data_IF_975266783085
#
_entry.id   IF_975266783085
#
_cell.length_a   1.000
_cell.length_b   1.000
_cell.length_c   1.000
_cell.angle_alpha   90.00
_cell.angle_beta   90.00
_cell.angle_gamma   90.00
#
_symmetry.space_group_name_H-M   'P 1'
#
loop_
_entity.id
_entity.type
_entity.pdbx_description
1 polymer ?
2 non-polymer ?
3 water ?
#
# COMPACT_ATOMS: atom_id res chain seq x y z
N UNK A 1 -8.86 -0.46 -30.25
CA UNK A 1 -9.60 0.79 -30.19
C UNK A 1 -9.68 1.26 -28.72
N UNK A 2 -9.39 2.55 -28.50
CA UNK A 2 -9.21 3.07 -27.14
C UNK A 2 -10.54 3.19 -26.40
N UNK A 3 -10.50 3.21 -25.07
CA UNK A 3 -11.72 3.51 -24.31
C UNK A 3 -12.21 4.90 -24.61
N UNK A 4 -13.54 5.06 -24.63
CA UNK A 4 -14.13 6.36 -24.93
C UNK A 4 -13.77 7.39 -23.87
N UNK A 5 -13.67 6.96 -22.62
CA UNK A 5 -13.43 7.82 -21.45
C UNK A 5 -12.46 7.13 -20.51
N UNK A 6 -11.56 7.92 -19.95
CA UNK A 6 -10.58 7.46 -18.98
C UNK A 6 -10.60 8.44 -17.82
N UNK A 7 -10.51 7.91 -16.61
CA UNK A 7 -10.41 8.74 -15.41
C UNK A 7 -9.53 7.96 -14.44
N UNK A 8 -8.26 8.36 -14.36
CA UNK A 8 -7.30 7.65 -13.53
C UNK A 8 -7.55 7.82 -12.05
N UNK A 9 -8.33 8.83 -11.64
CA UNK A 9 -8.70 8.93 -10.23
C UNK A 9 -9.43 7.67 -9.77
N UNK A 10 -10.22 7.07 -10.66
CA UNK A 10 -10.99 5.89 -10.32
C UNK A 10 -10.11 4.67 -10.09
N UNK A 11 -8.84 4.73 -10.48
CA UNK A 11 -7.90 3.66 -10.24
C UNK A 11 -6.98 3.99 -9.08
N UNK A 12 -7.35 4.99 -8.28
CA UNK A 12 -6.56 5.39 -7.13
C UNK A 12 -5.16 5.85 -7.46
N UNK A 13 -4.96 6.41 -8.66
CA UNK A 13 -3.64 6.81 -9.11
C UNK A 13 -3.36 8.29 -9.01
N UNK A 14 -4.25 9.08 -8.42
CA UNK A 14 -4.07 10.52 -8.38
C UNK A 14 -4.11 11.00 -6.93
N UNK A 15 -3.10 11.75 -6.52
CA UNK A 15 -3.05 12.32 -5.18
C UNK A 15 -3.99 13.51 -5.06
N UNK A 16 -4.11 14.01 -3.84
CA UNK A 16 -4.90 15.20 -3.62
C UNK A 16 -4.35 16.38 -4.41
N UNK A 17 -5.26 17.26 -4.85
CA UNK A 17 -4.87 18.48 -5.52
C UNK A 17 -4.07 19.35 -4.56
N UNK A 18 -3.00 19.93 -5.08
CA UNK A 18 -2.09 20.79 -4.35
C UNK A 18 -2.37 22.25 -4.68
N UNK A 19 -1.77 23.14 -3.89
CA UNK A 19 -1.98 24.59 -3.99
C UNK A 19 -0.62 25.24 -4.09
N UNK A 20 -0.25 25.73 -5.28
CA UNK A 20 1.08 26.27 -5.53
C UNK A 20 1.27 27.67 -4.97
N UNK A 21 0.19 28.42 -4.77
CA UNK A 21 0.27 29.74 -4.21
C UNK A 21 1.04 30.69 -5.11
N UNK A 22 1.74 31.63 -4.49
CA UNK A 22 2.44 32.66 -5.23
C UNK A 22 3.75 32.17 -5.85
N UNK A 23 4.11 30.90 -5.64
CA UNK A 23 5.30 30.32 -6.23
C UNK A 23 4.92 29.64 -7.54
N UNK A 24 5.56 30.04 -8.63
CA UNK A 24 5.26 29.50 -9.94
C UNK A 24 5.84 28.12 -10.21
N UNK A 25 5.43 27.13 -9.43
CA UNK A 25 6.00 25.78 -9.48
C UNK A 25 5.07 24.76 -10.15
N UNK A 26 4.13 25.19 -10.99
CA UNK A 26 3.22 24.22 -11.59
C UNK A 26 3.97 23.18 -12.40
N UNK A 27 5.12 23.54 -12.97
CA UNK A 27 5.94 22.53 -13.62
C UNK A 27 6.33 21.44 -12.64
N UNK A 28 6.65 21.83 -11.41
CA UNK A 28 7.06 20.82 -10.42
C UNK A 28 5.88 19.96 -10.02
N UNK A 29 4.70 20.56 -9.85
CA UNK A 29 3.52 19.79 -9.46
C UNK A 29 3.06 18.87 -10.57
N UNK A 30 3.17 19.31 -11.83
CA UNK A 30 2.80 18.42 -12.93
C UNK A 30 3.74 17.22 -12.99
N UNK A 31 5.04 17.43 -12.75
CA UNK A 31 6.00 16.34 -12.81
C UNK A 31 5.76 15.32 -11.72
N UNK A 32 5.64 15.73 -10.46
CA UNK A 32 5.38 14.74 -9.41
C UNK A 32 4.05 14.04 -9.68
N UNK A 33 3.02 14.79 -10.06
CA UNK A 33 1.73 14.18 -10.31
C UNK A 33 1.81 13.04 -11.31
N UNK A 34 2.60 13.21 -12.38
CA UNK A 34 2.73 12.12 -13.32
C UNK A 34 3.47 10.94 -12.71
N UNK A 35 4.52 11.21 -11.92
CA UNK A 35 5.31 10.14 -11.33
C UNK A 35 4.57 9.44 -10.19
N UNK A 36 3.69 10.14 -9.52
CA UNK A 36 2.87 9.51 -8.48
C UNK A 36 2.00 8.40 -9.06
N UNK A 37 1.49 8.60 -10.27
CA UNK A 37 0.64 7.62 -10.92
C UNK A 37 1.44 6.36 -11.27
N UNK A 38 2.63 6.54 -11.85
CA UNK A 38 3.47 5.38 -12.15
C UNK A 38 3.87 4.66 -10.87
N UNK A 39 4.18 5.42 -9.80
CA UNK A 39 4.55 4.78 -8.53
C UNK A 39 3.40 3.92 -8.03
N UNK A 40 2.18 4.48 -8.05
CA UNK A 40 1.00 3.72 -7.65
C UNK A 40 0.88 2.43 -8.45
N UNK A 41 0.98 2.53 -9.77
CA UNK A 41 0.85 1.36 -10.63
C UNK A 41 1.86 0.28 -10.22
N UNK A 42 3.10 0.68 -9.93
CA UNK A 42 4.14 -0.29 -9.64
C UNK A 42 4.05 -0.88 -8.23
N UNK A 43 3.91 -0.04 -7.22
CA UNK A 43 4.04 -0.48 -5.83
C UNK A 43 2.73 -0.65 -5.10
N UNK A 44 1.62 -0.19 -5.66
CA UNK A 44 0.35 -0.21 -4.97
C UNK A 44 0.14 0.91 -3.98
N UNK A 45 1.10 1.81 -3.82
CA UNK A 45 1.01 2.90 -2.86
C UNK A 45 0.86 4.23 -3.59
N UNK A 46 -0.11 5.03 -3.14
CA UNK A 46 -0.31 6.40 -3.57
C UNK A 46 0.30 7.36 -2.53
N UNK A 47 1.40 8.02 -2.87
CA UNK A 47 2.03 8.97 -1.98
C UNK A 47 2.38 10.24 -2.74
N UNK A 48 2.10 11.38 -2.12
CA UNK A 48 2.49 12.67 -2.68
C UNK A 48 4.00 12.76 -2.70
N UNK A 49 4.57 13.03 -3.87
CA UNK A 49 6.01 13.21 -3.94
C UNK A 49 6.33 14.69 -3.81
N UNK A 50 7.58 15.00 -3.50
CA UNK A 50 7.96 16.35 -3.08
C UNK A 50 8.17 17.24 -4.29
N UNK A 51 7.21 18.12 -4.56
CA UNK A 51 7.42 19.18 -5.55
C UNK A 51 8.51 20.13 -5.10
N UNK A 52 8.57 20.41 -3.79
CA UNK A 52 9.59 21.29 -3.25
C UNK A 52 10.99 20.76 -3.53
N UNK A 53 11.15 19.45 -3.51
CA UNK A 53 12.41 18.82 -3.86
C UNK A 53 12.85 19.25 -5.25
N UNK A 54 11.92 19.29 -6.20
CA UNK A 54 12.26 19.73 -7.54
C UNK A 54 12.59 21.22 -7.57
N UNK A 55 11.80 22.02 -6.86
CA UNK A 55 12.01 23.47 -6.85
C UNK A 55 13.43 23.77 -6.40
N UNK A 56 13.85 23.15 -5.29
CA UNK A 56 15.12 23.49 -4.66
C UNK A 56 16.32 22.81 -5.34
N UNK A 57 16.14 21.65 -5.96
CA UNK A 57 17.27 20.87 -6.47
C UNK A 57 17.36 20.81 -7.99
N UNK A 58 16.26 20.68 -8.71
CA UNK A 58 16.36 20.66 -10.16
C UNK A 58 16.34 22.11 -10.66
N UNK A 59 17.51 22.73 -10.63
CA UNK A 59 17.66 24.17 -10.84
C UNK A 59 18.48 24.42 -12.10
N UNK A 60 19.57 25.20 -12.04
CA UNK A 60 20.25 25.68 -13.24
C UNK A 60 20.61 24.57 -14.24
N UNK A 61 21.12 23.43 -13.76
CA UNK A 61 21.58 22.37 -14.64
C UNK A 61 20.47 21.84 -15.54
N UNK A 62 19.21 22.02 -15.14
CA UNK A 62 18.06 21.48 -15.84
C UNK A 62 17.23 22.56 -16.52
N UNK A 63 17.77 23.77 -16.70
CA UNK A 63 17.00 24.85 -17.28
C UNK A 63 15.83 25.35 -16.46
N UNK A 64 15.73 24.98 -15.19
CA UNK A 64 14.61 25.36 -14.36
C UNK A 64 14.98 26.50 -13.42
N UNK A 65 13.96 27.27 -13.03
CA UNK A 65 14.15 28.44 -12.19
C UNK A 65 13.25 28.40 -10.97
N UNK A 66 12.98 27.20 -10.43
CA UNK A 66 12.22 27.07 -9.21
C UNK A 66 10.88 27.77 -9.27
N UNK A 67 10.69 28.77 -8.40
CA UNK A 67 9.43 29.52 -8.33
C UNK A 67 9.21 30.44 -9.52
N UNK A 68 10.21 30.60 -10.38
CA UNK A 68 10.06 31.41 -11.59
C UNK A 68 9.94 30.57 -12.86
N UNK A 69 9.69 29.27 -12.73
CA UNK A 69 9.32 28.45 -13.87
C UNK A 69 10.27 27.29 -14.07
N UNK A 70 9.84 26.40 -14.97
CA UNK A 70 10.57 25.19 -15.26
C UNK A 70 9.80 24.30 -16.21
N UNK A 71 10.34 23.10 -16.41
CA UNK A 71 9.84 22.10 -17.35
C UNK A 71 9.73 20.76 -16.64
N UNK A 72 8.70 20.00 -17.01
CA UNK A 72 8.50 18.69 -16.42
C UNK A 72 9.56 17.70 -16.91
N UNK A 73 9.94 17.77 -18.19
CA UNK A 73 10.89 16.81 -18.74
C UNK A 73 12.21 16.88 -18.01
N UNK A 74 12.77 18.07 -17.87
CA UNK A 74 14.04 18.16 -17.16
C UNK A 74 13.86 17.89 -15.68
N UNK A 75 12.66 18.15 -15.13
CA UNK A 75 12.40 17.70 -13.77
C UNK A 75 12.54 16.18 -13.68
N UNK A 76 11.96 15.44 -14.64
CA UNK A 76 12.13 13.99 -14.66
C UNK A 76 13.59 13.63 -14.79
N UNK A 77 14.32 14.36 -15.64
CA UNK A 77 15.74 14.08 -15.82
C UNK A 77 16.50 14.22 -14.51
N UNK A 78 16.12 15.20 -13.68
CA UNK A 78 16.75 15.35 -12.38
C UNK A 78 16.48 14.15 -11.50
N UNK A 79 15.25 13.62 -11.52
CA UNK A 79 14.93 12.48 -10.66
C UNK A 79 15.69 11.25 -11.11
N UNK A 80 15.84 11.07 -12.43
CA UNK A 80 16.71 10.02 -12.94
C UNK A 80 18.13 10.24 -12.47
N UNK A 81 18.68 11.42 -12.73
CA UNK A 81 20.06 11.69 -12.36
C UNK A 81 20.24 11.51 -10.87
N UNK A 82 19.31 12.07 -10.07
CA UNK A 82 19.44 12.07 -8.63
C UNK A 82 19.24 10.68 -8.04
N UNK A 83 18.67 9.77 -8.81
CA UNK A 83 18.34 8.41 -8.37
C UNK A 83 17.32 8.45 -7.23
N UNK A 84 16.38 9.39 -7.30
CA UNK A 84 15.29 9.40 -6.36
C UNK A 84 14.70 10.78 -6.19
N UNK A 85 13.54 10.80 -5.52
CA UNK A 85 12.86 12.01 -5.10
C UNK A 85 12.20 11.71 -3.77
N UNK A 86 12.31 12.66 -2.85
CA UNK A 86 11.78 12.48 -1.51
C UNK A 86 10.26 12.53 -1.50
N UNK A 87 9.68 11.91 -0.48
CA UNK A 87 8.24 12.04 -0.27
C UNK A 87 7.91 13.49 0.00
N UNK A 88 6.68 13.88 -0.30
CA UNK A 88 6.26 15.21 0.08
C UNK A 88 6.15 15.34 1.60
N UNK A 89 5.80 14.23 2.27
CA UNK A 89 5.71 14.25 3.73
C UNK A 89 7.02 14.68 4.36
N UNK A 90 8.13 14.16 3.85
CA UNK A 90 9.47 14.45 4.37
C UNK A 90 10.06 15.73 3.82
N UNK A 91 9.57 16.21 2.68
CA UNK A 91 10.12 17.40 2.02
C UNK A 91 8.94 18.29 1.61
N UNK A 92 8.28 18.91 2.58
CA UNK A 92 7.00 19.59 2.29
C UNK A 92 7.16 20.83 1.43
N UNK A 93 6.05 21.24 0.83
CA UNK A 93 6.03 22.36 -0.10
C UNK A 93 5.86 23.67 0.68
N UNK A 94 6.77 24.61 0.45
CA UNK A 94 6.77 25.88 1.16
C UNK A 94 6.51 27.08 0.26
N UNK A 95 6.31 26.86 -1.04
CA UNK A 95 5.99 27.92 -1.99
C UNK A 95 7.04 29.02 -2.00
N UNK A 96 8.31 28.62 -1.93
CA UNK A 96 9.42 29.54 -2.15
C UNK A 96 10.69 28.74 -2.43
N UNK A 97 11.68 29.46 -2.97
CA UNK A 97 12.97 28.87 -3.33
C UNK A 97 13.85 28.65 -2.09
N UNK A 98 14.38 27.45 -1.94
CA UNK A 98 15.19 27.15 -0.78
C UNK A 98 16.47 26.47 -1.26
N UNK A 99 17.37 26.17 -0.32
CA UNK A 99 18.52 25.33 -0.65
C UNK A 99 18.04 23.91 -0.87
N UNK A 100 18.73 23.20 -1.75
CA UNK A 100 18.41 21.81 -2.01
C UNK A 100 18.73 20.97 -0.79
N UNK A 101 17.71 20.38 -0.18
CA UNK A 101 17.91 19.55 1.00
C UNK A 101 17.41 18.13 0.77
N UNK A 102 17.58 17.64 -0.47
CA UNK A 102 17.23 16.26 -0.77
C UNK A 102 17.95 15.31 0.17
N UNK A 103 17.26 14.26 0.58
CA UNK A 103 17.80 13.30 1.54
C UNK A 103 17.35 11.91 1.11
N UNK A 104 18.27 11.14 0.50
CA UNK A 104 17.97 9.79 0.01
C UNK A 104 17.36 8.89 1.07
N UNK A 105 17.50 9.25 2.35
CA UNK A 105 16.89 8.45 3.41
C UNK A 105 15.38 8.42 3.28
N UNK A 106 14.80 9.49 2.73
CA UNK A 106 13.35 9.64 2.59
C UNK A 106 12.89 9.51 1.15
N UNK A 107 13.68 8.80 0.34
CA UNK A 107 13.31 8.55 -1.05
C UNK A 107 12.00 7.78 -1.11
N UNK A 108 11.01 8.38 -1.75
CA UNK A 108 9.74 7.71 -1.97
C UNK A 108 9.58 7.20 -3.38
N UNK A 109 10.37 7.67 -4.33
CA UNK A 109 10.26 7.15 -5.69
C UNK A 109 11.56 7.34 -6.44
N UNK A 110 11.64 6.68 -7.58
CA UNK A 110 12.72 6.80 -8.54
C UNK A 110 12.09 7.04 -9.89
N UNK A 111 12.91 7.40 -10.87
CA UNK A 111 12.47 7.57 -12.24
C UNK A 111 13.43 6.86 -13.19
N UNK A 112 12.90 5.96 -14.02
CA UNK A 112 13.81 5.24 -14.91
C UNK A 112 14.01 5.98 -16.22
N UNK A 113 12.97 6.60 -16.75
CA UNK A 113 12.99 7.22 -18.06
C UNK A 113 11.80 8.15 -18.13
N UNK A 114 11.75 8.94 -19.21
CA UNK A 114 10.56 9.71 -19.54
C UNK A 114 10.44 9.76 -21.05
N UNK A 115 9.22 9.86 -21.53
CA UNK A 115 8.91 9.84 -22.95
C UNK A 115 8.20 11.13 -23.32
N UNK A 116 8.60 11.73 -24.42
CA UNK A 116 7.95 12.92 -24.94
C UNK A 116 7.05 12.56 -26.12
N UNK A 117 5.96 13.31 -26.27
CA UNK A 117 4.97 13.06 -27.31
C UNK A 117 5.01 14.15 -28.39
N UNK A 118 4.62 13.84 -29.63
CA UNK A 118 4.74 14.84 -30.70
C UNK A 118 3.80 16.01 -30.51
N UNK A 119 4.31 17.19 -30.87
CA UNK A 119 3.57 18.43 -30.76
C UNK A 119 2.26 18.34 -31.55
N UNK A 120 1.16 18.66 -30.88
CA UNK A 120 -0.13 18.81 -31.52
C UNK A 120 -0.94 17.54 -31.76
N UNK A 121 -0.39 16.36 -31.50
CA UNK A 121 -1.09 15.12 -31.81
C UNK A 121 -1.99 14.75 -30.64
N UNK A 122 -3.26 15.17 -30.73
CA UNK A 122 -4.17 14.84 -29.65
C UNK A 122 -4.56 13.37 -29.69
N UNK A 123 -4.52 12.74 -30.86
CA UNK A 123 -4.76 11.31 -30.93
C UNK A 123 -3.68 10.55 -30.16
N UNK A 124 -2.43 10.95 -30.32
CA UNK A 124 -1.32 10.30 -29.63
C UNK A 124 -1.39 10.56 -28.13
N UNK A 125 -1.78 11.77 -27.72
CA UNK A 125 -2.00 12.04 -26.30
C UNK A 125 -3.13 11.20 -25.76
N UNK A 126 -4.21 11.05 -26.54
CA UNK A 126 -5.29 10.16 -26.12
C UNK A 126 -4.76 8.76 -25.86
N UNK A 127 -4.03 8.21 -26.82
CA UNK A 127 -3.48 6.86 -26.66
C UNK A 127 -2.58 6.78 -25.43
N UNK A 128 -1.71 7.78 -25.22
CA UNK A 128 -0.81 7.72 -24.07
C UNK A 128 -1.56 7.77 -22.74
N UNK A 129 -2.64 8.56 -22.66
CA UNK A 129 -3.39 8.63 -21.41
C UNK A 129 -4.06 7.30 -21.13
N UNK A 130 -4.63 6.67 -22.16
CA UNK A 130 -5.28 5.39 -21.94
C UNK A 130 -4.28 4.32 -21.56
N UNK A 131 -3.13 4.26 -22.24
CA UNK A 131 -2.21 3.12 -22.20
C UNK A 131 -1.02 3.30 -21.27
N UNK A 132 -0.71 4.52 -20.82
CA UNK A 132 0.43 4.69 -19.92
C UNK A 132 0.09 5.33 -18.59
N UNK A 133 -0.94 6.16 -18.53
CA UNK A 133 -1.33 6.80 -17.30
C UNK A 133 -1.37 8.31 -17.51
N UNK A 134 -1.51 9.06 -16.42
CA UNK A 134 -1.57 10.51 -16.54
C UNK A 134 -0.32 11.09 -17.18
N UNK A 135 -0.52 12.10 -18.04
CA UNK A 135 0.54 12.69 -18.83
C UNK A 135 0.73 14.15 -18.42
N UNK A 136 1.99 14.54 -18.23
CA UNK A 136 2.32 15.93 -17.95
C UNK A 136 2.18 16.76 -19.22
N UNK A 137 1.46 17.89 -19.13
CA UNK A 137 1.32 18.79 -20.27
C UNK A 137 1.40 20.23 -19.80
N UNK A 138 1.76 21.10 -20.74
CA UNK A 138 1.66 22.53 -20.53
C UNK A 138 0.36 23.01 -21.14
N UNK A 139 -0.15 24.11 -20.63
CA UNK A 139 -1.31 24.76 -21.23
C UNK A 139 -1.10 26.26 -21.16
N UNK A 140 -1.78 26.96 -22.05
CA UNK A 140 -1.81 28.42 -22.03
C UNK A 140 -2.90 28.82 -21.08
N UNK A 141 -2.50 29.23 -19.88
CA UNK A 141 -3.40 29.60 -18.80
C UNK A 141 -3.46 31.10 -18.57
N UNK A 142 -2.86 31.90 -19.44
CA UNK A 142 -2.83 33.36 -19.27
C UNK A 142 -4.10 33.99 -19.85
N UNK A 143 -5.22 33.66 -19.20
CA UNK A 143 -6.49 34.17 -19.62
C UNK A 143 -7.37 34.28 -18.38
N UNK A 144 -8.06 35.39 -18.20
CA UNK A 144 -9.00 35.50 -17.08
C UNK A 144 -10.03 34.39 -17.03
N UNK A 145 -10.51 33.94 -18.18
CA UNK A 145 -11.51 32.87 -18.22
C UNK A 145 -10.99 31.60 -17.57
N UNK A 146 -9.68 31.40 -17.61
CA UNK A 146 -9.10 30.22 -17.00
C UNK A 146 -9.15 30.32 -15.48
N UNK A 147 -8.68 31.45 -14.94
CA UNK A 147 -8.71 31.63 -13.49
C UNK A 147 -10.14 31.57 -12.96
N UNK A 148 -11.08 32.13 -13.70
CA UNK A 148 -12.48 32.27 -13.29
C UNK A 148 -13.31 31.02 -13.62
N UNK A 149 -12.72 30.02 -14.26
CA UNK A 149 -13.45 28.81 -14.64
C UNK A 149 -14.04 28.10 -13.43
N UNK A 150 -15.29 27.67 -13.56
CA UNK A 150 -15.98 26.98 -12.48
C UNK A 150 -16.36 25.55 -12.83
N UNK A 151 -16.97 25.32 -14.00
CA UNK A 151 -17.41 23.99 -14.35
C UNK A 151 -17.59 23.84 -15.85
N UNK A 152 -17.84 22.61 -16.29
CA UNK A 152 -18.11 22.33 -17.68
C UNK A 152 -16.86 22.21 -18.51
N UNK A 153 -17.06 22.18 -19.83
CA UNK A 153 -15.96 22.03 -20.78
C UNK A 153 -15.47 23.41 -21.20
N UNK A 154 -14.24 23.74 -20.82
CA UNK A 154 -13.64 25.04 -21.06
C UNK A 154 -13.21 25.23 -22.52
N UNK A 155 -13.58 26.38 -23.11
CA UNK A 155 -13.09 26.75 -24.43
C UNK A 155 -12.81 28.25 -24.45
N UNK A 156 -11.58 28.62 -24.80
CA UNK A 156 -11.15 30.02 -24.81
C UNK A 156 -10.72 30.43 -26.21
N UNK A 157 -11.54 31.20 -26.93
CA UNK A 157 -11.22 31.53 -28.33
C UNK A 157 -9.86 32.18 -28.50
N UNK A 158 -9.37 32.90 -27.51
CA UNK A 158 -8.08 33.58 -27.62
C UNK A 158 -6.92 32.73 -27.10
N UNK A 159 -7.16 31.47 -26.77
CA UNK A 159 -6.08 30.62 -26.28
C UNK A 159 -5.04 30.43 -27.38
N UNK A 160 -3.78 30.27 -26.96
CA UNK A 160 -2.68 30.01 -27.88
C UNK A 160 -2.10 28.63 -27.62
N UNK A 161 -1.22 28.21 -28.52
CA UNK A 161 -0.53 26.95 -28.33
C UNK A 161 0.76 27.11 -27.55
N UNK A 162 1.07 28.34 -27.13
CA UNK A 162 2.28 28.63 -26.36
C UNK A 162 1.97 28.40 -24.88
N UNK A 163 2.40 27.25 -24.37
CA UNK A 163 2.10 26.84 -23.01
C UNK A 163 2.92 27.67 -22.02
N UNK A 164 2.38 27.84 -20.85
CA UNK A 164 3.05 28.59 -19.80
C UNK A 164 2.69 28.11 -18.41
N UNK A 165 1.91 27.03 -18.28
CA UNK A 165 1.45 26.50 -17.01
C UNK A 165 1.46 24.97 -17.09
N UNK A 166 2.13 24.33 -16.15
CA UNK A 166 2.22 22.87 -16.15
C UNK A 166 1.03 22.27 -15.42
N UNK A 167 0.37 21.31 -16.08
CA UNK A 167 -0.75 20.58 -15.50
C UNK A 167 -0.59 19.09 -15.79
N UNK A 168 -1.57 18.31 -15.33
CA UNK A 168 -1.56 16.85 -15.42
C UNK A 168 -2.85 16.41 -16.08
N UNK A 169 -2.75 15.73 -17.22
CA UNK A 169 -3.93 15.16 -17.88
C UNK A 169 -4.16 13.77 -17.27
N UNK A 170 -5.21 13.64 -16.47
CA UNK A 170 -5.49 12.40 -15.78
C UNK A 170 -6.57 11.58 -16.46
N UNK A 171 -7.07 12.02 -17.61
CA UNK A 171 -8.06 11.28 -18.35
C UNK A 171 -8.70 12.14 -19.43
N UNK A 172 -9.78 11.62 -20.00
CA UNK A 172 -10.52 12.34 -21.01
C UNK A 172 -11.94 11.82 -21.05
N UNK A 173 -12.78 12.54 -21.79
CA UNK A 173 -14.16 12.14 -21.87
C UNK A 173 -15.05 12.94 -22.79
N UNK A 174 -16.34 12.90 -22.46
CA UNK A 174 -17.42 13.42 -23.28
C UNK A 174 -18.52 13.93 -22.36
N UNK A 175 -18.90 15.20 -22.52
CA UNK A 175 -20.02 15.76 -21.77
C UNK A 175 -20.95 16.42 -22.77
N UNK A 176 -22.16 15.88 -22.88
CA UNK A 176 -23.20 16.42 -23.76
C UNK A 176 -22.64 16.72 -25.16
N UNK A 177 -21.87 15.79 -25.70
CA UNK A 177 -21.34 15.94 -27.04
C UNK A 177 -20.13 16.85 -27.15
N UNK A 178 -19.55 17.25 -26.04
CA UNK A 178 -18.35 18.06 -26.06
C UNK A 178 -17.24 17.23 -25.46
N UNK A 179 -16.23 16.95 -26.27
CA UNK A 179 -15.06 16.20 -25.85
C UNK A 179 -14.14 17.09 -25.03
N UNK A 180 -13.51 16.51 -24.02
CA UNK A 180 -12.65 17.28 -23.13
C UNK A 180 -11.47 16.46 -22.67
N UNK A 181 -10.48 17.17 -22.14
CA UNK A 181 -9.37 16.57 -21.41
C UNK A 181 -9.60 16.80 -19.92
N UNK A 182 -9.49 15.75 -19.11
CA UNK A 182 -9.63 15.92 -17.65
C UNK A 182 -8.28 16.34 -17.06
N UNK A 183 -8.19 17.58 -16.58
CA UNK A 183 -6.90 18.19 -16.23
C UNK A 183 -6.83 18.49 -14.73
N UNK A 184 -5.80 17.93 -14.08
CA UNK A 184 -5.54 18.23 -12.69
C UNK A 184 -4.63 19.45 -12.59
N UNK A 185 -5.10 20.47 -11.88
CA UNK A 185 -4.39 21.72 -11.70
C UNK A 185 -3.69 21.70 -10.34
N UNK A 186 -2.97 22.77 -10.02
CA UNK A 186 -2.35 22.90 -8.71
C UNK A 186 -2.77 24.21 -8.05
N UNK A 187 -4.07 24.48 -8.04
CA UNK A 187 -4.63 25.67 -7.41
C UNK A 187 -5.64 25.36 -6.30
N UNK A 188 -5.52 24.19 -5.65
CA UNK A 188 -6.39 23.86 -4.53
C UNK A 188 -7.76 23.36 -4.97
N UNK A 189 -8.57 23.03 -3.97
CA UNK A 189 -9.89 22.49 -4.25
C UNK A 189 -10.84 23.52 -4.86
N UNK A 190 -10.67 24.80 -4.54
CA UNK A 190 -11.63 25.82 -4.95
C UNK A 190 -11.47 26.29 -6.39
N UNK A 191 -10.47 25.83 -7.12
CA UNK A 191 -10.40 26.14 -8.55
C UNK A 191 -11.25 25.13 -9.32
N UNK A 192 -12.02 25.63 -10.29
CA UNK A 192 -12.77 24.76 -11.19
C UNK A 192 -13.64 23.75 -10.47
N UNK A 193 -13.57 22.51 -10.94
CA UNK A 193 -14.35 21.39 -10.40
C UNK A 193 -13.44 20.58 -9.46
N UNK A 194 -13.43 20.94 -8.16
CA UNK A 194 -12.59 20.28 -7.15
C UNK A 194 -11.10 20.34 -7.51
N UNK A 195 -10.68 21.46 -8.10
CA UNK A 195 -9.30 21.61 -8.50
C UNK A 195 -8.99 21.12 -9.89
N UNK A 196 -9.99 20.65 -10.63
CA UNK A 196 -9.84 20.11 -11.97
C UNK A 196 -10.54 21.01 -12.97
N UNK A 197 -10.05 21.00 -14.20
CA UNK A 197 -10.68 21.69 -15.32
C UNK A 197 -10.77 20.72 -16.50
N UNK A 198 -11.94 20.66 -17.13
CA UNK A 198 -12.14 19.88 -18.33
C UNK A 198 -12.03 20.83 -19.52
N UNK A 199 -11.00 20.64 -20.33
CA UNK A 199 -10.65 21.52 -21.42
C UNK A 199 -10.95 20.87 -22.76
N UNK A 200 -11.40 21.68 -23.73
CA UNK A 200 -11.80 21.19 -25.04
C UNK A 200 -10.79 20.22 -25.63
N UNK A 201 -11.27 19.06 -26.05
CA UNK A 201 -10.45 18.03 -26.70
C UNK A 201 -10.80 17.95 -28.19
N UNK A 202 -9.81 17.61 -29.01
CA UNK A 202 -9.98 17.55 -30.47
C UNK A 202 -10.52 18.87 -31.03
N UNK A 203 -9.99 19.98 -30.55
CA UNK A 203 -10.31 21.29 -31.08
C UNK A 203 -9.04 22.01 -31.47
N UNK A 204 -8.21 21.32 -32.26
CA UNK A 204 -6.99 21.90 -32.81
C UNK A 204 -5.94 22.27 -31.80
N UNK A 205 -5.68 21.37 -30.85
CA UNK A 205 -4.68 21.59 -29.83
C UNK A 205 -5.02 22.84 -29.01
N UNK A 206 -6.22 22.81 -28.42
CA UNK A 206 -6.74 23.97 -27.70
C UNK A 206 -5.91 24.27 -26.47
N UNK A 207 -5.46 25.52 -26.35
CA UNK A 207 -4.63 26.03 -25.25
C UNK A 207 -3.27 25.32 -25.19
N UNK A 208 -2.89 24.66 -26.29
CA UNK A 208 -1.62 23.98 -26.39
C UNK A 208 -1.51 22.74 -25.53
N UNK A 209 -2.65 22.19 -25.13
CA UNK A 209 -2.69 21.05 -24.21
C UNK A 209 -1.81 19.91 -24.72
N UNK A 210 -1.74 19.73 -26.05
CA UNK A 210 -0.92 18.71 -26.66
C UNK A 210 0.36 19.26 -27.28
N UNK A 211 0.76 20.49 -26.95
CA UNK A 211 1.99 21.01 -27.53
C UNK A 211 3.19 20.25 -26.98
N UNK A 212 3.30 20.11 -25.66
CA UNK A 212 4.46 19.52 -25.02
C UNK A 212 4.09 18.53 -23.94
N UNK A 213 3.69 17.33 -24.34
CA UNK A 213 3.38 16.27 -23.38
C UNK A 213 4.58 15.37 -23.07
N UNK A 214 4.51 14.75 -21.90
CA UNK A 214 5.55 13.80 -21.49
C UNK A 214 5.08 13.03 -20.26
N UNK A 215 5.56 11.80 -20.11
CA UNK A 215 5.25 10.99 -18.93
C UNK A 215 6.48 10.18 -18.54
N UNK A 216 6.71 9.99 -17.23
CA UNK A 216 7.84 9.19 -16.77
C UNK A 216 7.46 7.71 -16.59
N UNK A 217 8.46 6.88 -16.30
CA UNK A 217 8.19 5.48 -15.98
C UNK A 217 9.16 5.00 -14.90
N UNK A 218 8.70 4.04 -14.10
CA UNK A 218 9.53 3.37 -13.10
C UNK A 218 9.62 1.89 -13.48
N UNK A 219 10.79 1.46 -13.92
CA UNK A 219 10.97 0.13 -14.49
C UNK A 219 11.30 -0.93 -13.45
N UNK A 220 10.99 -2.17 -13.79
CA UNK A 220 11.33 -3.31 -12.94
C UNK A 220 12.83 -3.42 -12.76
N UNK B 1 17.17 -27.41 29.49
CA UNK B 1 17.54 -26.10 28.95
C UNK B 1 17.17 -26.02 27.47
N UNK B 2 16.45 -24.97 27.08
CA UNK B 2 15.97 -24.78 25.71
C UNK B 2 17.02 -24.24 24.75
N UNK B 3 16.83 -24.45 23.45
CA UNK B 3 17.72 -23.81 22.47
C UNK B 3 17.61 -22.30 22.58
N UNK B 4 18.73 -21.63 22.36
CA UNK B 4 18.77 -20.17 22.45
C UNK B 4 17.83 -19.54 21.43
N UNK B 5 17.70 -20.17 20.27
CA UNK B 5 16.99 -19.59 19.15
C UNK B 5 16.20 -20.67 18.42
N UNK B 6 14.99 -20.32 18.01
CA UNK B 6 14.14 -21.21 17.21
C UNK B 6 13.53 -20.38 16.10
N UNK B 7 13.40 -20.98 14.91
CA UNK B 7 12.74 -20.32 13.77
C UNK B 7 12.08 -21.42 12.93
N UNK B 8 10.76 -21.55 13.04
CA UNK B 8 10.10 -22.64 12.34
C UNK B 8 10.06 -22.44 10.82
N UNK B 9 10.28 -21.22 10.30
CA UNK B 9 10.48 -21.06 8.86
C UNK B 9 11.65 -21.88 8.37
N UNK B 10 12.71 -21.97 9.17
CA UNK B 10 13.90 -22.69 8.73
C UNK B 10 13.66 -24.19 8.65
N UNK B 11 12.57 -24.69 9.24
CA UNK B 11 12.17 -26.07 9.13
C UNK B 11 11.07 -26.25 8.11
N UNK B 12 10.86 -25.25 7.26
CA UNK B 12 9.87 -25.32 6.20
C UNK B 12 8.46 -25.52 6.71
N UNK B 13 8.15 -25.03 7.90
CA UNK B 13 6.85 -25.25 8.51
C UNK B 13 5.93 -24.03 8.45
N UNK B 14 6.32 -22.96 7.76
CA UNK B 14 5.55 -21.72 7.72
C UNK B 14 5.27 -21.35 6.26
N UNK B 15 4.00 -21.07 5.97
CA UNK B 15 3.62 -20.66 4.63
C UNK B 15 3.95 -19.19 4.41
N UNK B 16 3.71 -18.72 3.19
CA UNK B 16 3.89 -17.31 2.84
C UNK B 16 3.03 -16.43 3.73
N UNK B 17 3.55 -15.24 4.02
CA UNK B 17 2.81 -14.24 4.75
C UNK B 17 1.57 -13.87 3.96
N UNK B 18 0.43 -13.78 4.64
CA UNK B 18 -0.85 -13.44 4.02
C UNK B 18 -1.18 -11.98 4.30
N UNK B 19 -2.23 -11.50 3.62
CA UNK B 19 -2.66 -10.10 3.67
C UNK B 19 -4.14 -10.02 3.96
N UNK B 20 -4.51 -9.66 5.20
CA UNK B 20 -5.92 -9.65 5.60
C UNK B 20 -6.71 -8.46 5.07
N UNK B 21 -6.04 -7.35 4.71
CA UNK B 21 -6.80 -6.22 4.20
C UNK B 21 -7.75 -5.62 5.23
N UNK B 22 -8.87 -5.11 4.73
CA UNK B 22 -9.83 -4.39 5.55
C UNK B 22 -10.72 -5.28 6.40
N UNK B 23 -10.56 -6.60 6.31
CA UNK B 23 -11.32 -7.55 7.11
C UNK B 23 -10.53 -7.90 8.36
N UNK B 24 -11.13 -7.67 9.53
CA UNK B 24 -10.44 -7.96 10.77
C UNK B 24 -10.42 -9.44 11.12
N UNK B 25 -9.83 -10.24 10.24
CA UNK B 25 -9.80 -11.69 10.35
C UNK B 25 -8.43 -12.22 10.79
N UNK B 26 -7.64 -11.40 11.50
CA UNK B 26 -6.34 -11.90 11.96
C UNK B 26 -6.45 -13.14 12.83
N UNK B 27 -7.57 -13.31 13.54
CA UNK B 27 -7.80 -14.55 14.28
C UNK B 27 -7.78 -15.77 13.35
N UNK B 28 -8.39 -15.63 12.16
CA UNK B 28 -8.42 -16.75 11.22
C UNK B 28 -7.04 -17.06 10.69
N UNK B 29 -6.23 -16.04 10.41
CA UNK B 29 -4.89 -16.27 9.90
C UNK B 29 -3.97 -16.87 10.96
N UNK B 30 -4.13 -16.45 12.22
CA UNK B 30 -3.31 -17.07 13.26
C UNK B 30 -3.64 -18.54 13.41
N UNK B 31 -4.93 -18.88 13.38
CA UNK B 31 -5.35 -20.26 13.59
C UNK B 31 -4.88 -21.16 12.46
N UNK B 32 -5.13 -20.78 11.19
CA UNK B 32 -4.66 -21.63 10.09
C UNK B 32 -3.15 -21.76 10.13
N UNK B 33 -2.43 -20.65 10.34
CA UNK B 33 -0.97 -20.71 10.32
C UNK B 33 -0.41 -21.71 11.29
N UNK B 34 -0.97 -21.77 12.50
CA UNK B 34 -0.50 -22.71 13.50
C UNK B 34 -0.76 -24.13 13.06
N UNK B 35 -1.92 -24.38 12.42
CA UNK B 35 -2.26 -25.71 11.94
C UNK B 35 -1.44 -26.09 10.72
N UNK B 36 -1.03 -25.09 9.92
CA UNK B 36 -0.17 -25.37 8.78
C UNK B 36 1.13 -26.04 9.20
N UNK B 37 1.70 -25.60 10.32
CA UNK B 37 2.95 -26.15 10.81
C UNK B 37 2.78 -27.62 11.23
N UNK B 38 1.74 -27.93 11.99
CA UNK B 38 1.50 -29.32 12.37
C UNK B 38 1.28 -30.18 11.13
N UNK B 39 0.56 -29.64 10.14
CA UNK B 39 0.30 -30.40 8.91
C UNK B 39 1.61 -30.75 8.20
N UNK B 40 2.48 -29.75 8.04
CA UNK B 40 3.80 -30.01 7.47
C UNK B 40 4.54 -31.08 8.26
N UNK B 41 4.60 -30.93 9.59
CA UNK B 41 5.30 -31.91 10.43
C UNK B 41 4.77 -33.33 10.21
N UNK B 42 3.45 -33.47 10.18
CA UNK B 42 2.86 -34.81 10.11
C UNK B 42 2.98 -35.41 8.71
N UNK B 43 2.66 -34.64 7.67
CA UNK B 43 2.57 -35.21 6.34
C UNK B 43 3.76 -34.88 5.44
N UNK B 44 4.59 -33.92 5.83
CA UNK B 44 5.67 -33.45 4.98
C UNK B 44 5.25 -32.45 3.92
N UNK B 45 3.98 -32.06 3.87
CA UNK B 45 3.50 -31.13 2.86
C UNK B 45 3.18 -29.80 3.52
N UNK B 46 3.70 -28.72 2.95
CA UNK B 46 3.40 -27.37 3.39
C UNK B 46 2.30 -26.86 2.49
N UNK B 47 1.08 -26.79 3.02
CA UNK B 47 -0.05 -26.29 2.25
C UNK B 47 -0.75 -25.23 3.09
N UNK B 48 -1.06 -24.11 2.46
CA UNK B 48 -1.81 -23.05 3.11
C UNK B 48 -3.25 -23.48 3.36
N UNK B 49 -3.72 -23.34 4.59
CA UNK B 49 -5.10 -23.66 4.87
C UNK B 49 -5.97 -22.42 4.73
N UNK B 50 -7.27 -22.65 4.65
CA UNK B 50 -8.21 -21.61 4.23
C UNK B 50 -8.66 -20.79 5.43
N UNK B 51 -8.17 -19.54 5.53
CA UNK B 51 -8.72 -18.60 6.51
C UNK B 51 -10.18 -18.25 6.21
N UNK B 52 -10.53 -18.12 4.93
CA UNK B 52 -11.91 -17.79 4.58
C UNK B 52 -12.87 -18.83 5.11
N UNK B 53 -12.46 -20.09 5.09
CA UNK B 53 -13.27 -21.17 5.64
C UNK B 53 -13.65 -20.87 7.08
N UNK B 54 -12.69 -20.39 7.87
CA UNK B 54 -13.02 -20.05 9.25
C UNK B 54 -13.92 -18.84 9.34
N UNK B 55 -13.67 -17.83 8.50
CA UNK B 55 -14.44 -16.60 8.54
C UNK B 55 -15.93 -16.88 8.30
N UNK B 56 -16.24 -17.68 7.27
CA UNK B 56 -17.60 -17.93 6.82
C UNK B 56 -18.34 -19.01 7.60
N UNK B 57 -17.63 -19.97 8.19
CA UNK B 57 -18.22 -21.16 8.81
C UNK B 57 -18.10 -21.21 10.32
N UNK B 58 -16.96 -20.82 10.88
CA UNK B 58 -16.77 -20.81 12.33
C UNK B 58 -17.27 -19.48 12.86
N UNK B 59 -18.60 -19.40 13.06
CA UNK B 59 -19.27 -18.14 13.38
C UNK B 59 -19.90 -18.14 14.77
N UNK B 60 -21.21 -17.83 14.82
CA UNK B 60 -21.92 -17.62 16.09
C UNK B 60 -21.65 -18.71 17.11
N UNK B 61 -21.66 -19.98 16.69
CA UNK B 61 -21.48 -21.11 17.60
C UNK B 61 -20.13 -21.08 18.30
N UNK B 62 -19.13 -20.41 17.72
CA UNK B 62 -17.78 -20.39 18.25
C UNK B 62 -17.38 -19.03 18.82
N UNK B 63 -18.35 -18.17 19.12
CA UNK B 63 -18.05 -16.83 19.59
C UNK B 63 -17.40 -15.93 18.58
N UNK B 64 -17.32 -16.34 17.31
CA UNK B 64 -16.61 -15.58 16.29
C UNK B 64 -17.57 -14.84 15.39
N UNK B 65 -17.07 -13.73 14.84
CA UNK B 65 -17.86 -12.80 14.05
C UNK B 65 -17.18 -12.48 12.72
N UNK B 66 -16.46 -13.43 12.14
CA UNK B 66 -15.85 -13.24 10.83
C UNK B 66 -14.92 -12.04 10.76
N UNK B 67 -15.27 -11.07 9.90
CA UNK B 67 -14.46 -9.87 9.70
C UNK B 67 -14.52 -8.91 10.88
N UNK B 68 -15.38 -9.16 11.86
CA UNK B 68 -15.48 -8.30 13.03
C UNK B 68 -14.80 -8.91 14.25
N UNK B 69 -14.01 -9.95 14.07
CA UNK B 69 -13.18 -10.49 15.13
C UNK B 69 -13.48 -11.95 15.41
N UNK B 70 -12.62 -12.53 16.23
CA UNK B 70 -12.78 -13.93 16.58
C UNK B 70 -11.63 -14.41 17.45
N UNK B 71 -11.63 -15.73 17.69
CA UNK B 71 -10.70 -16.38 18.58
C UNK B 71 -10.06 -17.55 17.85
N UNK B 72 -8.78 -17.80 18.14
CA UNK B 72 -8.13 -18.95 17.52
C UNK B 72 -8.56 -20.25 18.16
N UNK B 73 -8.69 -20.30 19.49
CA UNK B 73 -9.02 -21.57 20.13
C UNK B 73 -10.36 -22.10 19.62
N UNK B 74 -11.38 -21.24 19.60
CA UNK B 74 -12.66 -21.69 19.07
C UNK B 74 -12.60 -21.94 17.57
N UNK B 75 -11.67 -21.30 16.86
CA UNK B 75 -11.45 -21.72 15.47
C UNK B 75 -11.01 -23.17 15.43
N UNK B 76 -10.08 -23.56 16.31
CA UNK B 76 -9.59 -24.95 16.35
C UNK B 76 -10.72 -25.92 16.66
N UNK B 77 -11.58 -25.55 17.61
CA UNK B 77 -12.73 -26.38 17.94
C UNK B 77 -13.64 -26.60 16.73
N UNK B 78 -13.82 -25.57 15.90
CA UNK B 78 -14.62 -25.75 14.70
C UNK B 78 -13.99 -26.77 13.76
N UNK B 79 -12.66 -26.71 13.59
CA UNK B 79 -12.04 -27.65 12.68
C UNK B 79 -12.19 -29.08 13.20
N UNK B 80 -12.15 -29.27 14.52
CA UNK B 80 -12.50 -30.55 15.13
C UNK B 80 -13.94 -30.93 14.79
N UNK B 81 -14.88 -30.06 15.16
CA UNK B 81 -16.30 -30.35 14.95
C UNK B 81 -16.60 -30.65 13.50
N UNK B 82 -16.06 -29.83 12.60
CA UNK B 82 -16.31 -29.94 11.16
C UNK B 82 -15.64 -31.15 10.54
N UNK B 83 -14.68 -31.75 11.23
CA UNK B 83 -13.89 -32.86 10.70
C UNK B 83 -13.06 -32.42 9.48
N UNK B 84 -12.60 -31.19 9.47
CA UNK B 84 -11.70 -30.77 8.41
C UNK B 84 -11.81 -29.28 8.14
N UNK B 85 -10.82 -28.81 7.36
CA UNK B 85 -10.76 -27.46 6.81
C UNK B 85 -10.15 -27.58 5.42
N UNK B 86 -10.71 -26.83 4.47
CA UNK B 86 -10.27 -26.86 3.09
C UNK B 86 -8.90 -26.18 2.92
N UNK B 87 -8.23 -26.54 1.83
CA UNK B 87 -7.01 -25.84 1.44
C UNK B 87 -7.32 -24.39 1.13
N UNK B 88 -6.29 -23.55 1.26
CA UNK B 88 -6.44 -22.15 0.87
C UNK B 88 -6.61 -22.02 -0.63
N UNK B 89 -5.99 -22.92 -1.41
CA UNK B 89 -6.12 -22.87 -2.86
C UNK B 89 -7.58 -23.05 -3.28
N UNK B 90 -8.31 -23.97 -2.63
CA UNK B 90 -9.68 -24.28 -3.00
C UNK B 90 -10.70 -23.33 -2.38
N UNK B 91 -10.32 -22.58 -1.36
CA UNK B 91 -11.24 -21.69 -0.65
C UNK B 91 -10.49 -20.40 -0.38
N UNK B 92 -10.19 -19.62 -1.42
CA UNK B 92 -9.29 -18.49 -1.25
C UNK B 92 -9.91 -17.36 -0.44
N UNK B 93 -9.04 -16.51 0.09
CA UNK B 93 -9.42 -15.44 1.00
C UNK B 93 -9.93 -14.22 0.24
N UNK B 94 -11.11 -13.75 0.60
CA UNK B 94 -11.71 -12.59 -0.06
C UNK B 94 -11.82 -11.37 0.84
N UNK B 95 -11.45 -11.49 2.12
CA UNK B 95 -11.52 -10.37 3.05
C UNK B 95 -12.93 -9.77 3.12
N UNK B 96 -13.93 -10.65 3.17
CA UNK B 96 -15.28 -10.23 3.50
C UNK B 96 -16.08 -11.46 3.93
N UNK B 97 -17.20 -11.22 4.58
CA UNK B 97 -18.02 -12.30 5.10
C UNK B 97 -18.88 -12.90 3.99
N UNK B 98 -18.83 -14.21 3.84
CA UNK B 98 -19.55 -14.93 2.79
C UNK B 98 -20.33 -16.09 3.39
N UNK B 99 -21.05 -16.80 2.53
CA UNK B 99 -21.69 -18.02 2.98
C UNK B 99 -20.63 -19.10 3.20
N UNK B 100 -20.90 -19.98 4.16
CA UNK B 100 -20.00 -21.10 4.39
C UNK B 100 -20.04 -22.01 3.17
N UNK B 101 -18.91 -22.18 2.50
CA UNK B 101 -18.84 -23.07 1.35
C UNK B 101 -17.86 -24.19 1.58
N UNK B 102 -17.69 -24.62 2.84
CA UNK B 102 -16.82 -25.74 3.09
C UNK B 102 -17.28 -26.94 2.26
N UNK B 103 -16.32 -27.67 1.72
CA UNK B 103 -16.60 -28.80 0.83
C UNK B 103 -15.54 -29.84 1.15
N UNK B 104 -15.93 -30.89 1.88
CA UNK B 104 -15.00 -31.94 2.29
C UNK B 104 -14.22 -32.54 1.12
N UNK B 105 -14.67 -32.34 -0.11
CA UNK B 105 -13.89 -32.81 -1.26
C UNK B 105 -12.52 -32.14 -1.31
N UNK B 106 -12.40 -30.93 -0.75
CA UNK B 106 -11.14 -30.19 -0.76
C UNK B 106 -10.48 -30.11 0.61
N UNK B 107 -10.81 -31.03 1.51
CA UNK B 107 -10.22 -31.05 2.85
C UNK B 107 -8.72 -31.19 2.74
N UNK B 108 -7.99 -30.20 3.26
CA UNK B 108 -6.54 -30.26 3.30
C UNK B 108 -5.96 -30.58 4.67
N UNK B 109 -6.72 -30.39 5.76
CA UNK B 109 -6.19 -30.73 7.07
C UNK B 109 -7.35 -31.02 8.00
N UNK B 110 -7.01 -31.63 9.14
CA UNK B 110 -7.93 -31.91 10.24
C UNK B 110 -7.28 -31.41 11.51
N UNK B 111 -8.05 -31.38 12.60
CA UNK B 111 -7.52 -31.00 13.90
C UNK B 111 -8.02 -31.97 14.96
N UNK B 112 -7.09 -32.56 15.72
CA UNK B 112 -7.46 -33.55 16.72
C UNK B 112 -7.74 -32.93 18.08
N UNK B 113 -6.96 -31.94 18.47
CA UNK B 113 -7.05 -31.33 19.79
C UNK B 113 -6.38 -29.96 19.70
N UNK B 114 -6.54 -29.18 20.77
CA UNK B 114 -5.80 -27.95 20.93
C UNK B 114 -5.49 -27.77 22.41
N UNK B 115 -4.40 -27.07 22.69
CA UNK B 115 -3.93 -26.83 24.05
C UNK B 115 -3.87 -25.33 24.27
N UNK B 116 -4.38 -24.88 25.41
CA UNK B 116 -4.32 -23.48 25.81
C UNK B 116 -3.19 -23.35 26.82
N UNK B 117 -2.46 -22.22 26.78
CA UNK B 117 -1.34 -22.03 27.67
C UNK B 117 -1.65 -20.97 28.71
N UNK B 118 -1.03 -21.05 29.89
CA UNK B 118 -1.38 -20.13 30.99
C UNK B 118 -1.01 -18.67 30.72
N UNK B 119 -1.87 -17.78 31.20
CA UNK B 119 -1.75 -16.34 31.01
C UNK B 119 -0.41 -15.82 31.51
N UNK B 120 0.27 -15.04 30.68
CA UNK B 120 1.46 -14.33 31.06
C UNK B 120 2.73 -15.15 31.13
N UNK B 121 2.66 -16.48 31.02
CA UNK B 121 3.85 -17.30 31.22
C UNK B 121 4.65 -17.33 29.93
N UNK B 122 5.66 -16.46 29.85
CA UNK B 122 6.55 -16.47 28.69
C UNK B 122 7.49 -17.65 28.71
N UNK B 123 7.80 -18.19 29.89
CA UNK B 123 8.61 -19.40 29.94
C UNK B 123 7.85 -20.59 29.33
N UNK B 124 6.56 -20.72 29.61
CA UNK B 124 5.77 -21.81 29.04
C UNK B 124 5.57 -21.62 27.53
N UNK B 125 5.39 -20.38 27.07
CA UNK B 125 5.32 -20.14 25.64
C UNK B 125 6.62 -20.50 24.94
N UNK B 126 7.74 -20.16 25.56
CA UNK B 126 9.04 -20.52 24.99
C UNK B 126 9.17 -22.03 24.80
N UNK B 127 8.88 -22.80 25.86
CA UNK B 127 8.95 -24.25 25.77
C UNK B 127 8.05 -24.79 24.67
N UNK B 128 6.81 -24.30 24.59
CA UNK B 128 5.88 -24.79 23.58
C UNK B 128 6.34 -24.45 22.16
N UNK B 129 6.95 -23.27 21.96
CA UNK B 129 7.49 -22.94 20.64
C UNK B 129 8.64 -23.87 20.29
N UNK B 130 9.50 -24.16 21.25
CA UNK B 130 10.60 -25.08 20.98
C UNK B 130 10.10 -26.50 20.77
N UNK B 131 9.16 -26.98 21.60
CA UNK B 131 8.88 -28.42 21.64
C UNK B 131 7.63 -28.84 20.87
N UNK B 132 6.77 -27.91 20.48
CA UNK B 132 5.56 -28.31 19.78
C UNK B 132 5.37 -27.65 18.42
N UNK B 133 5.90 -26.44 18.21
CA UNK B 133 5.76 -25.73 16.96
C UNK B 133 5.26 -24.31 17.15
N UNK B 134 4.93 -23.65 16.03
CA UNK B 134 4.42 -22.27 16.11
C UNK B 134 3.14 -22.20 16.93
N UNK B 135 2.98 -21.12 17.70
CA UNK B 135 1.87 -20.96 18.63
C UNK B 135 1.02 -19.76 18.23
N UNK B 136 -0.30 -19.94 18.25
CA UNK B 136 -1.26 -18.86 18.05
C UNK B 136 -1.31 -18.00 19.30
N UNK B 137 -1.18 -16.68 19.12
CA UNK B 137 -1.23 -15.74 20.24
C UNK B 137 -1.99 -14.50 19.82
N UNK B 138 -2.49 -13.78 20.82
CA UNK B 138 -3.01 -12.44 20.62
C UNK B 138 -1.95 -11.46 21.07
N UNK B 139 -1.96 -10.26 20.49
CA UNK B 139 -1.11 -9.17 20.96
C UNK B 139 -1.94 -7.90 20.92
N UNK B 140 -1.50 -6.89 21.68
CA UNK B 140 -2.12 -5.56 21.64
C UNK B 140 -1.46 -4.76 20.54
N UNK B 141 -2.14 -4.60 19.40
CA UNK B 141 -1.58 -3.91 18.25
C UNK B 141 -2.16 -2.51 18.01
N UNK B 142 -2.93 -1.99 18.96
CA UNK B 142 -3.56 -0.67 18.83
C UNK B 142 -2.58 0.44 19.22
N UNK B 143 -1.53 0.56 18.41
CA UNK B 143 -0.55 1.60 18.63
C UNK B 143 0.05 1.99 17.29
N UNK B 144 0.23 3.30 17.02
CA UNK B 144 0.88 3.69 15.78
C UNK B 144 2.25 3.05 15.58
N UNK B 145 2.99 2.82 16.67
CA UNK B 145 4.29 2.18 16.54
C UNK B 145 4.17 0.77 15.96
N UNK B 146 3.04 0.10 16.19
CA UNK B 146 2.86 -1.23 15.63
C UNK B 146 2.64 -1.16 14.13
N UNK B 147 1.73 -0.26 13.71
CA UNK B 147 1.46 -0.07 12.28
C UNK B 147 2.70 0.43 11.54
N UNK B 148 3.51 1.26 12.18
CA UNK B 148 4.68 1.88 11.55
C UNK B 148 5.96 1.05 11.67
N UNK B 149 5.93 -0.08 12.37
CA UNK B 149 7.15 -0.87 12.61
C UNK B 149 7.79 -1.33 11.30
N UNK B 150 9.11 -1.18 11.21
CA UNK B 150 9.89 -1.58 10.03
C UNK B 150 10.90 -2.67 10.34
N UNK B 151 11.70 -2.52 11.40
CA UNK B 151 12.71 -3.53 11.69
C UNK B 151 13.07 -3.47 13.17
N UNK B 152 13.85 -4.44 13.59
CA UNK B 152 14.34 -4.51 14.95
C UNK B 152 13.35 -5.18 15.88
N UNK B 153 13.68 -5.11 17.16
CA UNK B 153 12.86 -5.70 18.21
C UNK B 153 11.91 -4.62 18.71
N UNK B 154 10.62 -4.84 18.47
CA UNK B 154 9.59 -3.88 18.81
C UNK B 154 9.44 -3.81 20.32
N UNK B 155 9.39 -2.60 20.85
CA UNK B 155 9.06 -2.37 22.24
C UNK B 155 8.24 -1.09 22.32
N UNK B 156 7.05 -1.18 22.88
CA UNK B 156 6.10 -0.07 22.98
C UNK B 156 5.81 0.21 24.44
N UNK B 157 6.33 1.30 25.01
CA UNK B 157 6.12 1.52 26.45
C UNK B 157 4.67 1.52 26.88
N UNK B 158 3.73 1.92 26.02
CA UNK B 158 2.32 2.00 26.38
C UNK B 158 1.52 0.75 26.04
N UNK B 159 2.16 -0.32 25.57
CA UNK B 159 1.41 -1.53 25.23
C UNK B 159 0.72 -2.08 26.47
N UNK B 160 -0.40 -2.75 26.26
CA UNK B 160 -1.07 -3.44 27.36
C UNK B 160 -1.07 -4.93 27.10
N UNK B 161 -1.50 -5.67 28.12
CA UNK B 161 -1.63 -7.11 28.06
C UNK B 161 -2.99 -7.58 27.55
N UNK B 162 -3.88 -6.64 27.21
CA UNK B 162 -5.20 -6.95 26.66
C UNK B 162 -5.09 -7.09 25.14
N UNK B 163 -5.14 -8.33 24.65
CA UNK B 163 -4.91 -8.61 23.24
C UNK B 163 -6.11 -8.20 22.38
N UNK B 164 -5.83 -7.90 21.09
CA UNK B 164 -6.84 -7.53 20.11
C UNK B 164 -6.45 -7.88 18.68
N UNK B 165 -5.31 -8.51 18.44
CA UNK B 165 -4.86 -8.85 17.11
C UNK B 165 -4.25 -10.24 17.16
N UNK B 166 -4.72 -11.12 16.29
CA UNK B 166 -4.22 -12.49 16.25
C UNK B 166 -2.99 -12.56 15.37
N UNK B 167 -1.93 -13.15 15.90
CA UNK B 167 -0.69 -13.37 15.16
C UNK B 167 -0.19 -14.77 15.47
N UNK B 168 0.93 -15.15 14.86
CA UNK B 168 1.49 -16.50 14.98
C UNK B 168 2.93 -16.39 15.43
N UNK B 169 3.27 -16.99 16.57
CA UNK B 169 4.66 -17.01 17.04
C UNK B 169 5.37 -18.20 16.40
N UNK B 170 6.33 -17.94 15.51
CA UNK B 170 7.03 -19.03 14.82
C UNK B 170 8.43 -19.28 15.36
N UNK B 171 8.84 -18.54 16.38
CA UNK B 171 10.15 -18.77 16.97
C UNK B 171 10.50 -17.66 17.94
N UNK B 172 11.76 -17.67 18.36
CA UNK B 172 12.29 -16.63 19.24
C UNK B 172 13.79 -16.61 19.05
N UNK B 173 14.39 -15.60 19.65
CA UNK B 173 15.83 -15.54 19.68
C UNK B 173 16.28 -14.36 20.50
N UNK B 174 17.54 -14.02 20.29
CA UNK B 174 18.21 -13.00 21.08
C UNK B 174 19.23 -12.46 20.09
N UNK B 175 19.01 -11.24 19.62
CA UNK B 175 19.90 -10.64 18.66
C UNK B 175 20.13 -9.18 19.03
N UNK B 176 21.39 -8.75 18.94
CA UNK B 176 21.81 -7.39 19.21
C UNK B 176 21.52 -6.99 20.66
N UNK B 177 21.64 -7.95 21.58
CA UNK B 177 21.41 -7.67 22.97
C UNK B 177 19.97 -7.53 23.39
N UNK B 178 19.03 -7.83 22.49
CA UNK B 178 17.60 -7.73 22.78
C UNK B 178 16.93 -9.08 22.54
N UNK B 179 16.30 -9.65 23.57
CA UNK B 179 15.56 -10.89 23.38
C UNK B 179 14.22 -10.61 22.70
N UNK B 180 13.78 -11.49 21.80
CA UNK B 180 12.58 -11.22 21.02
C UNK B 180 11.78 -12.48 20.75
N UNK B 181 10.52 -12.26 20.38
CA UNK B 181 9.64 -13.28 19.85
C UNK B 181 9.51 -13.06 18.34
N UNK B 182 9.68 -14.12 17.55
CA UNK B 182 9.53 -14.04 16.10
C UNK B 182 8.06 -14.29 15.73
N UNK B 183 7.39 -13.23 15.27
CA UNK B 183 5.94 -13.20 15.09
C UNK B 183 5.62 -13.03 13.61
N UNK B 184 4.82 -13.95 13.07
CA UNK B 184 4.31 -13.86 11.71
C UNK B 184 3.00 -13.09 11.72
N UNK B 185 2.93 -11.99 10.96
CA UNK B 185 1.72 -11.18 10.91
C UNK B 185 0.93 -11.49 9.64
N UNK B 186 -0.24 -10.86 9.51
CA UNK B 186 -1.04 -11.02 8.29
C UNK B 186 -1.38 -9.67 7.66
N UNK B 187 -0.37 -8.81 7.51
CA UNK B 187 -0.54 -7.53 6.84
C UNK B 187 0.30 -7.46 5.57
N UNK B 188 0.66 -8.62 5.02
CA UNK B 188 1.42 -8.67 3.78
C UNK B 188 2.91 -8.48 3.98
N UNK B 189 3.63 -8.62 2.87
CA UNK B 189 5.09 -8.62 2.90
C UNK B 189 5.67 -7.25 3.19
N UNK B 190 4.97 -6.17 2.85
CA UNK B 190 5.59 -4.87 3.04
C UNK B 190 5.54 -4.40 4.49
N UNK B 191 4.83 -5.11 5.35
CA UNK B 191 4.85 -4.78 6.77
C UNK B 191 6.08 -5.40 7.41
N UNK B 192 6.74 -4.60 8.25
CA UNK B 192 7.86 -5.06 9.04
C UNK B 192 8.99 -5.70 8.26
N UNK B 193 9.51 -6.81 8.80
CA UNK B 193 10.64 -7.52 8.20
C UNK B 193 10.05 -8.64 7.36
N UNK B 194 9.75 -8.31 6.11
CA UNK B 194 9.19 -9.25 5.15
C UNK B 194 7.88 -9.85 5.69
N UNK B 195 7.08 -9.01 6.35
CA UNK B 195 5.83 -9.45 6.92
C UNK B 195 5.89 -9.95 8.35
N UNK B 196 7.06 -9.89 8.99
CA UNK B 196 7.25 -10.39 10.34
C UNK B 196 7.58 -9.23 11.26
N UNK B 197 7.22 -9.39 12.53
CA UNK B 197 7.59 -8.45 13.58
C UNK B 197 8.26 -9.25 14.70
N UNK B 198 9.40 -8.76 15.17
CA UNK B 198 10.08 -9.34 16.33
C UNK B 198 9.72 -8.50 17.53
N UNK B 199 9.03 -9.09 18.49
CA UNK B 199 8.53 -8.35 19.64
C UNK B 199 9.30 -8.72 20.91
N UNK B 200 9.51 -7.72 21.75
CA UNK B 200 10.28 -7.86 22.98
C UNK B 200 9.88 -9.09 23.76
N UNK B 201 10.86 -9.92 24.11
CA UNK B 201 10.64 -11.10 24.92
C UNK B 201 11.16 -10.93 26.34
N UNK B 202 10.50 -11.57 27.30
CA UNK B 202 10.85 -11.46 28.71
C UNK B 202 10.85 -10.01 29.18
N UNK B 203 9.84 -9.25 28.77
CA UNK B 203 9.71 -7.89 29.29
C UNK B 203 8.34 -7.77 29.91
N UNK B 204 8.02 -8.71 30.80
CA UNK B 204 6.78 -8.68 31.53
C UNK B 204 5.54 -8.85 30.66
N UNK B 205 5.57 -9.81 29.73
CA UNK B 205 4.42 -10.09 28.85
C UNK B 205 4.09 -8.86 28.00
N UNK B 206 5.07 -8.43 27.22
CA UNK B 206 4.94 -7.21 26.45
C UNK B 206 3.89 -7.34 25.35
N UNK B 207 2.93 -6.40 25.35
CA UNK B 207 1.84 -6.35 24.40
C UNK B 207 0.90 -7.55 24.51
N UNK B 208 0.95 -8.25 25.66
CA UNK B 208 0.09 -9.37 25.89
C UNK B 208 0.40 -10.59 25.05
N UNK B 209 1.62 -10.69 24.51
CA UNK B 209 1.95 -11.81 23.61
C UNK B 209 1.72 -13.16 24.29
N UNK B 210 1.94 -13.25 25.60
CA UNK B 210 1.71 -14.50 26.32
C UNK B 210 0.40 -14.52 27.10
N UNK B 211 -0.51 -13.57 26.83
CA UNK B 211 -1.78 -13.58 27.54
C UNK B 211 -2.64 -14.78 27.15
N UNK B 212 -2.80 -15.04 25.85
CA UNK B 212 -3.72 -16.08 25.37
C UNK B 212 -3.09 -16.91 24.25
N UNK B 213 -2.16 -17.81 24.60
CA UNK B 213 -1.57 -18.68 23.59
C UNK B 213 -2.29 -20.01 23.47
N UNK B 214 -2.16 -20.62 22.29
CA UNK B 214 -2.72 -21.95 22.06
C UNK B 214 -2.19 -22.52 20.75
N UNK B 215 -2.11 -23.84 20.68
CA UNK B 215 -1.69 -24.50 19.46
C UNK B 215 -2.52 -25.76 19.20
N UNK B 216 -2.76 -26.09 17.92
CA UNK B 216 -3.48 -27.32 17.60
C UNK B 216 -2.54 -28.50 17.42
N UNK B 217 -3.15 -29.68 17.27
CA UNK B 217 -2.39 -30.89 16.98
C UNK B 217 -3.20 -31.77 16.04
N UNK B 218 -2.50 -32.50 15.18
CA UNK B 218 -3.07 -33.49 14.28
C UNK B 218 -2.46 -34.82 14.69
N UNK B 219 -3.26 -35.68 15.31
CA UNK B 219 -2.77 -36.94 15.86
C UNK B 219 -2.85 -38.04 14.80
N UNK B 220 -2.00 -39.06 15.00
CA UNK B 220 -1.98 -40.22 14.10
C UNK B 220 -3.31 -40.93 14.11
#
# INVERSE_FOLDING_TARGET
ILPDSVDWREKGCVTEVKYQGSCGASWAFSAVGALEAQLKLKTGKLVSLSAQNLVDCSTEKYGNKGCNGGFMTTAFQYIIDNKGIDSDASYPYKAMDQKCQYDSKYRAATCSKYTELPYGREDVLKEAVANKGPVSVGVDARHPSFFLYRSGVYYEPSCTQNVNHGVLVVGYGDLNGKEYWLVKNSWGHNFGEEGYIRMARNKGNHCGIASFPSYPEILQGGG
ILPDSVDWREKGCVTEVKYQGSCGASWAFSAVGALEAQLKLKTGKLVSLSAQNLVDCSTEKYGNKGCNGGFMTTAFQYIIDNKGIDSDASYPYKAMDQKCQYDSKYRAATCSKYTELPYGREDVLKEAVANKGPVSVGVDARHPSFFLYRSGVYYEPSCTQNVNHGVLVVGYGDLNGKEYWLVKNSWGHNFGEEGYIRMARNKGNHCGIASFPSYPEILQGGG
#
